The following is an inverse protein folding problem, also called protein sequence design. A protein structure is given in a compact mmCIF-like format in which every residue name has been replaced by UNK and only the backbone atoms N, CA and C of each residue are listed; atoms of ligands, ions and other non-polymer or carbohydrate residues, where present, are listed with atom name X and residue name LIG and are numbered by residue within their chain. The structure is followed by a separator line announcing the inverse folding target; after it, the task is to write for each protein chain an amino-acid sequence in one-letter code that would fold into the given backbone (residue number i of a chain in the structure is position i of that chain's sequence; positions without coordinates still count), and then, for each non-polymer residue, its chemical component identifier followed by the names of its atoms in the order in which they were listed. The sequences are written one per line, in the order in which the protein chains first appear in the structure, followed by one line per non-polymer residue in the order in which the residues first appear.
data_IF_306706104938
#
_entry.id   IF_306706104938
#
_cell.length_a   1.000
_cell.length_b   1.000
_cell.length_c   1.000
_cell.angle_alpha   90.00
_cell.angle_beta   90.00
_cell.angle_gamma   90.00
#
_symmetry.space_group_name_H-M   'P 1'
#
loop_
_entity.id
_entity.type
_entity.pdbx_description
1 polymer ?
#
# COMPACT_ATOMS: atom_id res chain seq x y z
N UNK A 1 28.19 2.57 6.78
CA UNK A 1 28.66 4.08 5.79
C UNK A 1 27.09 4.36 6.13
N UNK A 2 26.67 5.90 6.26
CA UNK A 2 25.21 6.15 6.32
C UNK A 2 24.89 5.70 4.99
N UNK A 3 24.51 4.66 4.28
CA UNK A 3 23.36 4.38 3.52
C UNK A 3 22.44 5.99 2.67
N UNK A 4 22.79 6.80 1.61
CA UNK A 4 21.91 7.57 0.82
C UNK A 4 20.32 7.14 1.37
N UNK A 5 20.08 8.29 2.56
CA UNK A 5 18.70 7.74 2.86
C UNK A 5 17.29 9.09 1.86
N UNK A 6 16.05 8.16 1.88
CA UNK A 6 15.15 8.85 0.93
C UNK A 6 14.72 10.35 1.33
N UNK A 7 15.57 11.34 1.75
CA UNK A 7 15.52 12.96 1.34
C UNK A 7 16.18 13.39 0.43
N UNK A 8 15.68 14.84 0.15
CA UNK A 8 16.37 16.11 -0.28
C UNK A 8 16.98 16.57 0.34
N UNK A 9 18.19 16.46 1.20
CA UNK A 9 18.54 17.55 1.87
C UNK A 9 19.59 18.55 1.17
N UNK A 10 19.35 20.14 1.21
CA UNK A 10 19.67 20.72 1.22
C UNK A 10 20.70 21.68 2.00
N UNK A 11 22.15 22.01 1.89
CA UNK A 11 22.36 23.41 2.15
C UNK A 11 22.79 25.03 1.10
N UNK A 12 21.09 25.35 1.82
CA UNK A 12 21.14 26.67 0.90
C UNK A 12 22.10 27.70 1.51
N UNK A 13 22.97 28.17 0.22
CA UNK A 13 23.92 29.17 0.38
C UNK A 13 23.30 30.16 0.07
N UNK A 14 22.85 31.18 0.41
CA UNK A 14 21.73 32.50 -0.19
C UNK A 14 22.70 33.70 -0.13
N UNK A 15 22.77 34.53 -1.25
CA UNK A 15 23.75 35.57 -1.75
C UNK A 15 23.12 37.23 -1.12
N UNK A 16 22.61 36.38 0.51
CA UNK A 16 22.47 37.45 1.33
C UNK A 16 23.83 37.86 2.33
N UNK A 17 24.13 39.25 2.05
CA UNK A 17 25.53 39.39 3.37
C UNK A 17 25.23 38.59 4.56
N UNK A 18 25.99 38.30 5.48
CA UNK A 18 25.88 38.10 7.01
C UNK A 18 24.52 36.78 7.01
N UNK A 19 24.12 36.44 5.95
CA UNK A 19 23.26 34.95 6.40
C UNK A 19 24.20 33.77 6.30
N UNK A 20 23.98 33.38 7.54
CA UNK A 20 24.32 31.63 7.74
C UNK A 20 23.75 30.61 6.63
N UNK A 21 24.63 29.66 5.89
CA UNK A 21 23.83 28.45 5.52
C UNK A 21 22.51 28.39 6.36
N UNK A 22 21.78 27.83 5.40
CA UNK A 22 20.37 26.93 6.06
C UNK A 22 20.42 25.45 5.29
N UNK A 23 20.13 24.78 6.39
CA UNK A 23 20.18 23.14 6.31
C UNK A 23 18.32 22.95 6.20
N UNK A 24 17.89 22.33 4.98
CA UNK A 24 16.85 22.50 4.31
C UNK A 24 16.64 21.06 4.44
N UNK A 25 15.47 19.98 4.83
CA UNK A 25 14.88 18.63 4.49
C UNK A 25 13.80 18.21 4.19
N UNK A 26 13.77 17.82 3.06
CA UNK A 26 12.47 17.64 2.19
C UNK A 26 11.93 16.25 2.61
N UNK A 27 11.13 15.66 3.34
CA UNK A 27 10.57 14.17 3.30
C UNK A 27 9.15 14.64 2.87
N UNK A 28 8.28 13.41 1.99
CA UNK A 28 6.93 13.00 1.79
C UNK A 28 6.23 13.29 3.68
N UNK A 29 5.09 13.88 3.62
CA UNK A 29 4.07 14.01 5.35
C UNK A 29 3.94 12.24 4.92
N UNK A 30 3.70 11.99 6.50
CA UNK A 30 3.33 10.49 6.90
C UNK A 30 2.42 10.34 6.52
N UNK A 31 1.97 8.65 6.81
CA UNK A 31 0.99 8.05 6.14
C UNK A 31 0.01 8.49 6.77
N UNK A 32 -2.01 8.48 6.38
CA UNK A 32 -2.66 8.98 7.63
C UNK A 32 -3.34 7.55 7.91
N UNK A 33 -3.88 7.24 9.29
CA UNK A 33 -4.85 6.33 9.17
C UNK A 33 -6.32 5.95 8.59
N UNK A 34 -6.08 4.72 7.62
CA UNK A 34 -7.20 4.40 6.89
C UNK A 34 -7.55 4.91 5.20
N UNK A 35 -5.98 5.98 5.42
CA UNK A 35 -5.64 6.39 4.33
C UNK A 35 -5.68 5.11 2.74
N UNK A 36 -6.29 5.44 2.16
CA UNK A 36 -6.23 4.46 0.76
C UNK A 36 -5.42 4.89 -0.19
N UNK A 37 -4.77 4.13 -1.26
CA UNK A 37 -4.28 4.93 -2.42
C UNK A 37 -3.80 3.47 -2.72
N UNK A 38 -2.83 3.73 -4.25
CA UNK A 38 -1.95 2.90 -4.62
C UNK A 38 -0.91 2.23 -3.86
N UNK A 39 -0.18 1.28 -3.44
CA UNK A 39 0.70 0.84 -2.63
C UNK A 39 2.02 1.44 -3.31
N UNK A 40 2.31 1.92 -4.78
CA UNK A 40 3.47 2.96 -5.13
C UNK A 40 3.01 4.29 -4.22
N UNK A 41 2.24 4.86 -3.98
CA UNK A 41 1.77 6.20 -3.79
C UNK A 41 2.57 6.26 -1.77
N UNK A 42 2.35 5.15 -1.50
CA UNK A 42 3.25 5.23 -0.04
C UNK A 42 4.62 4.71 0.28
N UNK A 43 5.58 4.66 -0.51
CA UNK A 43 6.62 4.42 -0.60
C UNK A 43 7.50 5.79 -0.56
N UNK A 44 8.21 5.41 0.48
CA UNK A 44 9.11 6.97 1.04
C UNK A 44 7.93 7.54 1.97
N UNK A 45 7.05 7.13 2.48
CA UNK A 45 6.10 7.99 3.43
C UNK A 45 6.41 7.34 4.79
N UNK A 46 6.73 8.15 6.16
CA UNK A 46 7.04 7.54 7.40
C UNK A 46 5.44 6.86 7.72
N UNK A 47 5.92 5.61 8.70
CA UNK A 47 4.50 4.87 8.86
C UNK A 47 3.76 5.12 10.12
N UNK A 48 4.93 5.52 11.33
CA UNK A 48 4.49 5.87 12.44
C UNK A 48 3.48 4.92 13.20
N UNK A 49 3.92 3.32 13.36
CA UNK A 49 3.36 2.15 13.80
C UNK A 49 2.05 1.54 13.05
N UNK A 50 1.83 2.05 11.94
CA UNK A 50 1.40 1.56 11.18
C UNK A 50 1.96 0.67 9.68
N UNK A 51 0.88 0.07 9.03
CA UNK A 51 1.51 -0.75 7.32
C UNK A 51 0.61 -0.26 6.58
N UNK A 52 1.15 -0.15 5.21
CA UNK A 52 0.67 -0.63 3.86
C UNK A 52 0.02 -2.00 4.18
N UNK A 53 -1.29 -2.25 3.77
CA UNK A 53 -1.66 -3.66 3.37
C UNK A 53 -2.38 -3.72 2.17
N UNK A 54 -2.12 -4.40 1.25
CA UNK A 54 -2.37 -4.69 -0.14
C UNK A 54 -3.74 -5.28 -0.08
N UNK A 55 -4.92 -5.06 -0.90
CA UNK A 55 -5.94 -5.56 -1.21
C UNK A 55 -6.69 -5.65 -2.47
N UNK A 56 -6.42 -6.84 -3.14
CA UNK A 56 -5.98 -8.45 -2.17
C UNK A 56 -4.64 -8.43 -2.15
N UNK A 57 -4.41 -9.23 -1.64
CA UNK A 57 -2.71 -9.67 -1.29
C UNK A 57 -1.85 -9.69 -2.80
N UNK A 58 -0.71 -9.13 -2.79
CA UNK A 58 0.16 -8.81 -3.80
C UNK A 58 0.69 -10.16 -4.37
N UNK A 59 0.32 -11.44 -3.87
CA UNK A 59 0.79 -12.84 -4.77
C UNK A 59 -0.40 -12.60 -5.62
N UNK A 60 -1.51 -12.60 -5.06
CA UNK A 60 -3.02 -13.00 -5.91
C UNK A 60 -3.02 -11.99 -7.32
N UNK A 61 -2.17 -10.69 -6.97
CA UNK A 61 -2.12 -9.53 -8.11
C UNK A 61 -1.27 -10.14 -9.19
N UNK A 62 0.06 -10.78 -8.80
CA UNK A 62 1.17 -11.07 -9.61
C UNK A 62 0.56 -12.03 -10.42
N UNK A 63 -0.19 -13.67 -10.51
CA UNK A 63 -0.56 -14.42 -10.63
C UNK A 63 -1.46 -13.56 -11.91
N UNK A 64 -2.62 -12.87 -11.49
CA UNK A 64 -3.41 -12.44 -12.51
C UNK A 64 -2.87 -11.72 -13.70
N UNK A 65 -1.75 -10.60 -13.10
CA UNK A 65 -0.82 -10.20 -14.13
C UNK A 65 0.11 -11.06 -14.86
N UNK A 66 0.61 -12.28 -14.47
CA UNK A 66 1.35 -12.98 -15.20
C UNK A 66 0.24 -13.58 -16.40
N UNK A 67 -1.10 -13.64 -15.95
CA UNK A 67 -2.10 -14.19 -16.93
C UNK A 67 -2.56 -13.01 -17.66
N UNK A 68 -2.83 -11.84 -17.89
CA UNK A 68 -3.27 -10.75 -17.87
C UNK A 68 -2.02 -10.61 -19.77
N UNK A 69 -0.81 -10.91 -19.21
CA UNK A 69 0.41 -10.47 -20.02
C UNK A 69 1.54 -11.39 -19.79
N UNK A 70 1.00 -12.83 -20.87
CA UNK A 70 2.27 -13.80 -20.66
C UNK A 70 3.33 -13.30 -21.13
N UNK A 71 3.67 -12.18 -21.76
CA UNK A 71 4.80 -12.33 -22.35
C UNK A 71 5.92 -11.27 -21.24
N UNK A 72 5.44 -10.25 -20.30
CA UNK A 72 6.30 -9.49 -19.24
C UNK A 72 7.16 -10.71 -18.49
N UNK A 73 8.07 -10.08 -17.82
CA UNK A 73 9.33 -10.43 -17.27
C UNK A 73 8.70 -10.27 -15.84
N UNK A 74 9.43 -11.08 -14.79
CA UNK A 74 8.99 -11.37 -13.13
C UNK A 74 9.17 -9.92 -13.14
N UNK A 75 10.05 -9.39 -13.57
CA UNK A 75 10.55 -7.97 -12.74
C UNK A 75 8.99 -6.63 -13.19
N UNK A 76 8.98 -6.99 -14.14
CA UNK A 76 7.65 -6.03 -14.60
C UNK A 76 6.58 -6.26 -13.97
N UNK A 77 6.01 -7.90 -13.69
CA UNK A 77 5.19 -8.12 -12.88
C UNK A 77 5.44 -7.85 -11.57
N UNK A 78 6.54 -7.86 -11.23
CA UNK A 78 6.85 -7.27 -9.70
C UNK A 78 6.33 -6.02 -9.09
N UNK A 79 7.04 -5.13 -10.72
CA UNK A 79 6.57 -3.58 -10.85
C UNK A 79 5.34 -3.37 -10.86
N UNK A 80 4.20 -3.55 -11.31
CA UNK A 80 2.98 -3.83 -11.80
C UNK A 80 2.44 -4.10 -10.53
N UNK A 81 2.71 -5.23 -9.83
CA UNK A 81 1.72 -5.32 -8.34
C UNK A 81 1.71 -4.40 -7.28
N UNK A 82 3.24 -3.17 -7.53
CA UNK A 82 2.60 -2.31 -6.69
C UNK A 82 1.93 -0.92 -6.76
N UNK A 83 1.28 -1.68 -8.27
CA UNK A 83 0.09 -0.10 -8.71
C UNK A 83 -1.43 -1.18 -8.43
N UNK A 84 -1.70 -1.73 -7.42
CA UNK A 84 -2.99 -2.52 -6.87
C UNK A 84 -3.11 -1.33 -5.34
N UNK A 85 -4.19 -1.72 -5.01
CA UNK A 85 -4.74 -0.68 -3.67
C UNK A 85 -4.19 -0.99 -2.46
N UNK A 86 -3.76 0.02 -1.59
CA UNK A 86 -3.35 -0.47 -0.46
C UNK A 86 -4.54 0.40 0.55
N UNK A 87 -4.51 -0.38 1.86
CA UNK A 87 -4.99 1.06 2.76
C UNK A 87 -3.97 0.84 4.26
N UNK A 88 -3.50 1.75 4.45
CA UNK A 88 -3.09 2.24 6.34
C UNK A 88 -3.46 1.70 7.23
N UNK A 89 -3.35 0.85 7.99
CA UNK A 89 -3.65 -0.17 9.01
C UNK A 89 -2.66 -0.12 10.42
N UNK A 90 -3.06 0.04 11.44
CA UNK A 90 -1.79 -0.20 12.70
C UNK A 90 -1.28 -1.47 12.27
N UNK A 91 -0.05 -1.49 12.69
CA UNK A 91 0.85 -2.50 12.41
C UNK A 91 0.53 -4.33 13.08
N UNK A 92 0.11 -3.36 14.32
CA UNK A 92 -0.55 -5.09 14.84
C UNK A 92 -1.74 -5.78 14.59
N UNK A 93 -2.59 -4.84 13.92
CA UNK A 93 -3.85 -5.26 13.10
C UNK A 93 -3.13 -6.22 11.77
N UNK A 94 -2.50 -5.24 11.01
CA UNK A 94 -1.74 -5.94 9.66
C UNK A 94 -1.60 -7.46 9.86
N UNK A 95 -0.11 -7.21 11.30
CA UNK A 95 0.90 -8.47 11.40
C UNK A 95 -0.36 -9.89 12.31
N UNK A 96 -1.15 -9.23 12.84
CA UNK A 96 -1.91 -10.37 13.48
C UNK A 96 -2.95 -10.84 12.81
N UNK A 97 -3.92 -10.43 12.12
CA UNK A 97 -5.09 -10.57 11.50
C UNK A 97 -5.34 -10.39 9.95
N UNK A 98 -4.46 -9.73 9.28
CA UNK A 98 -4.57 -9.67 7.91
C UNK A 98 -4.23 -10.79 7.41
N UNK A 99 -4.81 -11.31 6.19
CA UNK A 99 -4.52 -12.73 5.38
C UNK A 99 -2.91 -12.23 4.70
N UNK A 100 -2.92 -11.05 4.28
CA UNK A 100 -2.06 -10.38 3.34
C UNK A 100 -0.38 -10.20 3.96
N UNK A 101 -0.53 -10.40 5.58
CA UNK A 101 0.93 -10.28 5.82
C UNK A 101 1.85 -11.43 6.01
N UNK A 102 2.98 -11.15 5.08
CA UNK A 102 3.83 -12.68 5.82
C UNK A 102 3.63 -13.70 4.94
N UNK A 103 3.04 -13.56 3.77
CA UNK A 103 2.59 -15.39 3.24
C UNK A 103 1.54 -16.25 3.88
N UNK A 104 0.85 -15.44 4.79
CA UNK A 104 -0.36 -16.26 5.44
C UNK A 104 -1.24 -16.95 4.61
N UNK A 105 -1.45 -16.38 3.36
CA UNK A 105 -2.36 -16.72 2.07
C UNK A 105 -1.70 -18.80 1.61
N UNK A 106 -2.44 -19.16 2.10
CA UNK A 106 -2.19 -20.50 1.37
C UNK A 106 -2.03 -20.66 -0.56
N UNK A 107 -1.66 -21.47 -1.11
CA UNK A 107 -1.75 -21.43 -2.20
C UNK A 107 -2.70 -21.44 -2.81
N UNK A 108 -3.36 -22.57 -2.80
CA UNK A 108 -4.73 -22.59 -3.15
C UNK A 108 -5.58 -21.75 -3.04
N UNK A 109 -5.52 -20.34 -1.33
CA UNK A 109 -6.50 -19.32 -2.03
C UNK A 109 -5.80 -18.10 -2.26
N UNK A 110 -4.34 -18.04 -2.60
CA UNK A 110 -3.79 -17.31 -3.85
C UNK A 110 -4.39 -17.55 -5.35
N UNK A 111 -4.32 -18.40 -5.13
CA UNK A 111 -4.51 -19.00 -6.84
C UNK A 111 -6.20 -18.62 -7.33
N UNK A 112 -6.98 -19.27 -6.27
CA UNK A 112 -7.72 -18.73 -6.46
C UNK A 112 -8.77 -17.10 -5.88
N UNK A 113 -7.86 -16.76 -5.21
CA UNK A 113 -8.20 -15.10 -5.28
C UNK A 113 -7.75 -14.23 -6.63
N UNK A 114 -6.51 -14.61 -7.55
CA UNK A 114 -6.40 -14.32 -8.60
C UNK A 114 -7.15 -14.54 -9.72
N UNK A 115 -8.15 -15.25 -9.27
CA UNK A 115 -9.05 -15.71 -10.33
C UNK A 115 -10.49 -14.48 -10.32
N UNK A 116 -10.50 -13.74 -9.30
CA UNK A 116 -11.58 -13.00 -8.60
C UNK A 116 -10.82 -12.28 -7.39
N UNK A 117 -9.73 -10.99 -8.10
CA UNK A 117 -9.39 -10.36 -7.25
C UNK A 117 -10.34 -9.40 -6.57
N UNK A 118 -11.59 -9.32 -6.86
CA UNK A 118 -12.60 -8.21 -6.24
C UNK A 118 -13.13 -9.15 -5.27
N UNK A 119 -14.11 -10.15 -4.89
CA UNK A 119 -14.05 -10.86 -3.91
C UNK A 119 -13.00 -11.05 -3.12
N UNK A 120 -11.84 -11.14 -3.57
CA UNK A 120 -10.89 -11.09 -2.81
C UNK A 120 -10.60 -10.04 -1.92
N UNK A 121 -10.45 -9.16 -2.30
CA UNK A 121 -10.47 -7.34 -1.82
C UNK A 121 -11.92 -7.49 -0.60
N UNK A 122 -12.65 -7.78 -0.67
CA UNK A 122 -14.04 -7.84 -0.13
C UNK A 122 -13.82 -8.79 1.22
N UNK A 123 -13.42 -9.84 1.01
CA UNK A 123 -12.82 -11.27 1.73
C UNK A 123 -11.52 -10.48 2.99
N UNK A 124 -10.42 -9.87 1.98
CA UNK A 124 -9.09 -9.43 3.13
C UNK A 124 -9.61 -8.08 3.98
N UNK A 125 -10.48 -7.24 3.32
CA UNK A 125 -11.18 -6.16 3.47
C UNK A 125 -12.21 -6.28 5.47
N UNK A 126 -13.18 -7.37 4.97
CA UNK A 126 -14.39 -7.88 5.75
C UNK A 126 -13.40 -8.35 7.13
N UNK A 127 -12.32 -9.30 6.83
CA UNK A 127 -11.18 -10.01 7.86
C UNK A 127 -10.71 -9.09 9.03
N UNK A 128 -10.60 -7.79 8.50
CA UNK A 128 -9.70 -6.98 9.60
C UNK A 128 -10.66 -5.65 10.15
N UNK A 129 -12.17 -5.54 9.11
CA UNK A 129 -13.02 -4.48 9.29
C UNK A 129 -13.59 -4.45 10.68
N UNK A 130 -13.44 -5.61 11.42
CA UNK A 130 -13.65 -5.38 13.00
C UNK A 130 -13.25 -4.48 13.95
N UNK A 131 -11.98 -5.37 13.88
CA UNK A 131 -10.37 -5.13 14.24
C UNK A 131 -10.11 -3.48 14.07
N UNK A 132 -10.19 -2.83 13.07
CA UNK A 132 -10.14 -1.43 12.58
C UNK A 132 -10.97 -0.76 13.38
N UNK A 133 -12.49 -0.94 13.52
CA UNK A 133 -13.55 -0.44 14.35
C UNK A 133 -12.35 -0.19 15.93
N UNK A 134 -11.87 -0.78 16.86
CA UNK A 134 -11.44 -0.54 17.71
C UNK A 134 -9.85 0.39 17.60
N UNK A 135 -10.11 0.84 16.51
CA UNK A 135 -9.00 1.90 16.41
C UNK A 135 -9.85 3.17 15.86
N UNK A 136 -10.71 3.34 16.28
CA UNK A 136 -11.71 4.26 15.93
C UNK A 136 -12.28 4.68 14.60
N UNK A 137 -11.97 3.61 13.65
CA UNK A 137 -12.72 3.54 12.50
C UNK A 137 -14.43 3.77 12.67
N UNK A 138 -14.68 5.15 12.01
CA UNK A 138 -16.17 4.61 11.49
C UNK A 138 -16.74 3.83 10.64
N UNK A 139 -17.81 3.34 10.42
CA UNK A 139 -18.53 2.45 9.12
C UNK A 139 -18.38 3.58 8.40
N UNK A 140 -18.87 4.57 8.35
CA UNK A 140 -19.08 5.18 6.61
C UNK A 140 -17.47 5.43 6.36
N UNK A 141 -15.93 5.60 7.14
CA UNK A 141 -14.67 5.53 6.87
C UNK A 141 -14.52 4.12 6.13
N UNK A 142 -14.77 3.08 6.56
CA UNK A 142 -14.36 2.13 6.18
C UNK A 142 -15.40 1.51 5.04
N UNK A 143 -16.61 2.19 4.51
CA UNK A 143 -17.60 2.32 3.44
C UNK A 143 -16.20 2.37 2.54
N UNK A 144 -15.97 4.01 2.70
CA UNK A 144 -15.33 4.91 1.91
C UNK A 144 -14.60 4.06 1.19
N UNK A 145 -13.71 3.61 2.06
CA UNK A 145 -12.27 3.07 2.19
C UNK A 145 -12.08 1.68 1.39
N UNK A 146 -13.05 0.80 1.11
CA UNK A 146 -13.80 -0.01 0.80
C UNK A 146 -14.23 0.48 -0.90
N UNK A 147 -15.21 1.18 -1.09
CA UNK A 147 -15.29 1.64 -2.28
C UNK A 147 -14.16 2.03 -3.11
N UNK A 148 -13.00 2.82 -2.35
CA UNK A 148 -12.20 3.74 -3.16
C UNK A 148 -10.99 2.89 -3.52
N UNK A 149 -10.57 1.42 -2.82
CA UNK A 149 -9.89 0.36 -2.92
C UNK A 149 -10.35 -0.18 -4.33
N UNK A 150 -11.55 -0.67 -4.11
CA UNK A 150 -12.46 -1.01 -5.43
C UNK A 150 -12.65 0.10 -6.73
N UNK A 151 -12.77 0.84 -7.07
CA UNK A 151 -12.22 2.53 -7.87
C UNK A 151 -11.13 2.11 -8.23
N UNK A 152 -9.41 2.02 -7.36
CA UNK A 152 -8.29 2.09 -7.78
C UNK A 152 -7.99 1.03 -8.89
N UNK A 153 -8.67 -0.21 -8.29
CA UNK A 153 -8.42 -1.74 -8.62
C UNK A 153 -8.85 -2.13 -9.65
N UNK A 154 -9.99 -1.42 -10.22
CA UNK A 154 -10.86 -1.05 -11.39
C UNK A 154 -10.46 -0.33 -12.41
N UNK A 155 -9.45 1.21 -11.83
CA UNK A 155 -8.93 1.64 -12.97
C UNK A 155 -7.47 1.37 -13.28
N UNK A 156 -6.85 0.14 -12.56
CA UNK A 156 -5.54 -0.38 -12.98
C UNK A 156 -6.09 -1.95 -13.66
N UNK A 157 -6.92 -2.36 -14.30
CA UNK A 157 -7.99 -3.28 -14.77
C UNK A 157 -7.58 -4.50 -13.80
N UNK A 158 -7.64 -4.28 -12.84
CA UNK A 158 -7.09 -5.80 -12.28
C UNK A 158 -9.05 -6.72 -12.14
N UNK A 159 -9.87 -6.02 -12.56
CA UNK A 159 -11.69 -6.72 -12.33
C UNK A 159 -11.64 -7.29 -13.37
N UNK A 160 -10.84 -7.54 -14.26
CA UNK A 160 -11.05 -8.22 -15.88
C UNK A 160 -11.28 -9.61 -15.91
#
# INVERSE_FOLDING_TARGET
MPEEKDFRDYILVLPIPNMPPVYVYLSKPPVKLFEVDLYRNFARRPRNGTHADHMPSAAAVKIKLAELYPVLEEEQINDMAKDVAAIIIPAKVHQKLSATYGGRNSPAQIERDAQDLRTAVDRDFNTIKPALKNYGATEEQLEKALSKMHKLNQEQGLYR
#
